data_IF_612647025767
#
_entry.id   IF_612647025767
#
_cell.length_a   1.000
_cell.length_b   1.000
_cell.length_c   1.000
_cell.angle_alpha   90.00
_cell.angle_beta   90.00
_cell.angle_gamma   90.00
#
_symmetry.space_group_name_H-M   'P 1'
#
loop_
_entity.id
_entity.type
_entity.pdbx_description
1 polymer ?
#
# COMPACT_ATOMS: atom_id res chain seq x y z
N UNK A 1 -2.28 4.96 -23.55
CA UNK A 1 -3.26 5.52 -22.77
C UNK A 1 -3.35 5.25 -21.60
N UNK A 2 -2.89 5.87 -20.30
CA UNK A 2 -3.12 5.67 -19.09
C UNK A 2 -4.38 5.47 -18.47
N UNK A 3 -4.55 4.06 -17.97
CA UNK A 3 -6.08 4.07 -17.06
C UNK A 3 -5.72 5.23 -15.91
N UNK A 4 -6.41 5.69 -16.16
CA UNK A 4 -6.07 6.98 -14.45
C UNK A 4 -7.38 6.66 -13.93
N UNK A 5 -6.61 6.14 -12.70
CA UNK A 5 -7.31 5.71 -11.41
C UNK A 5 -8.27 6.92 -10.86
N UNK A 6 -9.56 6.80 -11.13
CA UNK A 6 -9.89 8.46 -10.36
C UNK A 6 -10.39 8.21 -8.95
N UNK A 7 -9.12 8.30 -8.29
CA UNK A 7 -9.07 8.35 -6.74
C UNK A 7 -8.91 9.66 -6.52
N UNK A 8 -9.69 10.02 -5.46
CA UNK A 8 -9.40 11.34 -4.44
C UNK A 8 -8.10 10.91 -4.02
N UNK A 9 -6.95 11.98 -3.81
CA UNK A 9 -6.14 11.67 -2.76
C UNK A 9 -6.26 11.43 -1.50
N UNK A 10 -7.21 12.64 -0.53
CA UNK A 10 -7.68 12.09 0.58
C UNK A 10 -8.70 10.72 1.11
N UNK A 11 -9.21 10.28 0.16
CA UNK A 11 -9.84 8.99 -0.02
C UNK A 11 -8.97 7.96 0.19
N UNK A 12 -7.51 8.31 -0.96
CA UNK A 12 -6.69 6.57 -0.46
C UNK A 12 -5.97 6.79 1.10
N UNK A 13 -5.78 8.24 1.28
CA UNK A 13 -4.76 8.49 2.58
C UNK A 13 -5.95 7.56 3.75
N UNK A 14 -7.09 7.62 3.66
CA UNK A 14 -7.80 7.03 4.87
C UNK A 14 -8.35 6.03 4.56
N UNK A 15 -7.99 5.02 3.36
CA UNK A 15 -8.32 3.74 3.37
C UNK A 15 -6.86 2.99 3.33
N UNK A 16 -5.85 4.03 2.88
CA UNK A 16 -4.73 3.41 3.32
C UNK A 16 -4.02 3.15 4.59
N UNK A 17 -4.31 3.66 5.85
CA UNK A 17 -4.27 3.64 6.83
C UNK A 17 -4.64 3.21 7.34
N UNK A 18 -5.97 2.52 7.47
CA UNK A 18 -6.83 1.58 7.92
C UNK A 18 -6.44 0.13 7.06
N UNK A 19 -5.71 0.16 6.45
CA UNK A 19 -5.39 -1.33 5.37
C UNK A 19 -4.27 -1.47 5.78
N UNK A 20 -3.03 -0.44 6.46
CA UNK A 20 -2.32 -0.93 7.37
C UNK A 20 -1.79 -1.79 8.44
N UNK A 21 -2.56 -1.63 9.00
CA UNK A 21 -2.92 -2.07 10.28
C UNK A 21 -3.37 -3.39 10.09
N UNK A 22 -3.69 -4.30 9.21
CA UNK A 22 -4.19 -5.54 8.41
C UNK A 22 -2.82 -6.59 8.61
N UNK A 23 -1.84 -5.96 7.27
CA UNK A 23 -0.44 -6.52 7.46
C UNK A 23 0.37 -6.34 9.11
N UNK A 24 0.33 -5.23 9.52
CA UNK A 24 1.10 -5.56 10.46
C UNK A 24 1.04 -5.65 12.00
N UNK A 25 -0.46 -6.30 12.40
CA UNK A 25 -1.15 -6.38 13.33
C UNK A 25 -1.85 -7.80 13.39
N UNK A 26 -3.12 -7.47 12.40
CA UNK A 26 -3.74 -8.91 12.58
C UNK A 26 -2.81 -10.20 11.55
N UNK A 27 -2.26 -9.92 10.87
CA UNK A 27 -2.07 -11.02 10.41
C UNK A 27 -0.49 -11.05 11.83
N UNK A 28 0.13 -10.44 12.11
CA UNK A 28 1.05 -10.81 12.77
C UNK A 28 0.62 -11.62 13.86
N UNK A 29 -0.66 -11.01 14.09
CA UNK A 29 -1.20 -11.83 16.16
C UNK A 29 -1.35 -13.05 15.23
N UNK A 30 -1.76 -13.26 14.18
CA UNK A 30 -1.99 -14.58 13.25
C UNK A 30 -1.19 -16.06 13.37
N UNK A 31 0.25 -14.94 13.06
CA UNK A 31 1.20 -15.72 12.70
C UNK A 31 1.80 -16.24 14.61
N UNK A 32 1.60 -15.23 15.07
CA UNK A 32 1.90 -15.82 16.70
C UNK A 32 1.22 -16.50 17.20
N UNK A 33 -0.30 -17.16 16.76
CA UNK A 33 -1.13 -17.45 17.50
C UNK A 33 -0.51 -18.93 16.52
N UNK A 34 -0.60 -18.67 15.65
CA UNK A 34 -0.28 -20.16 14.94
C UNK A 34 0.77 -20.59 15.38
N UNK A 35 1.89 -19.86 15.59
CA UNK A 35 3.28 -20.46 16.39
C UNK A 35 3.23 -21.10 17.80
N UNK A 36 2.44 -20.31 18.68
CA UNK A 36 1.92 -20.94 20.06
C UNK A 36 0.65 -22.18 20.14
N UNK A 37 0.26 -21.98 19.06
CA UNK A 37 -0.45 -23.73 18.63
C UNK A 37 0.33 -24.80 18.42
N UNK A 38 1.24 -24.39 17.52
CA UNK A 38 2.42 -25.47 16.98
C UNK A 38 3.43 -26.59 18.46
N UNK A 39 3.71 -24.82 19.20
CA UNK A 39 4.42 -25.22 20.27
C UNK A 39 4.08 -26.00 21.66
N UNK A 40 2.11 -25.70 21.38
CA UNK A 40 1.40 -26.50 22.52
C UNK A 40 1.63 -28.26 21.78
N UNK A 41 1.25 -28.28 20.40
CA UNK A 41 1.12 -29.56 20.13
C UNK A 41 2.61 -30.37 20.12
N UNK A 42 3.36 -30.02 20.37
CA UNK A 42 4.53 -30.64 20.32
C UNK A 42 5.31 -31.89 21.71
N UNK A 43 3.82 -31.39 22.63
CA UNK A 43 4.32 -32.95 23.20
C UNK A 43 3.16 -34.03 22.97
N UNK A 44 2.42 -33.58 21.75
CA UNK A 44 1.25 -34.95 21.40
C UNK A 44 2.15 -36.23 20.88
N UNK A 45 1.90 -37.31 21.51
CA UNK A 45 2.21 -38.37 21.11
C UNK A 45 1.77 -39.14 20.14
N UNK A 46 2.29 -39.58 19.12
CA UNK A 46 1.25 -40.68 17.94
C UNK A 46 1.77 -40.08 16.18
N UNK A 47 0.91 -40.72 15.38
CA UNK A 47 1.25 -40.02 14.09
C UNK A 47 0.99 -38.66 13.71
N UNK A 48 -0.25 -38.12 14.44
CA UNK A 48 -1.10 -37.21 14.27
C UNK A 48 0.06 -35.79 13.98
N UNK A 49 1.31 -35.54 15.23
CA UNK A 49 2.18 -34.80 14.80
C UNK A 49 2.61 -34.45 13.51
N UNK A 50 2.74 -35.34 12.83
CA UNK A 50 3.51 -34.79 11.39
C UNK A 50 3.44 -34.44 10.68
N UNK A 51 1.63 -34.54 10.54
CA UNK A 51 0.33 -33.87 9.43
C UNK A 51 0.10 -32.43 10.22
N UNK A 52 0.53 -32.68 11.28
CA UNK A 52 0.03 -31.22 11.57
C UNK A 52 1.07 -30.52 11.53
N UNK A 53 2.19 -30.59 11.80
CA UNK A 53 3.60 -30.09 11.65
C UNK A 53 3.95 -29.64 10.11
N UNK A 54 3.23 -30.52 8.90
CA UNK A 54 3.50 -29.63 7.71
C UNK A 54 2.72 -29.08 7.38
N UNK A 55 0.78 -29.05 7.55
CA UNK A 55 -0.18 -28.24 7.39
C UNK A 55 0.31 -27.01 8.01
N UNK A 56 1.09 -26.94 9.52
CA UNK A 56 1.80 -26.00 10.09
C UNK A 56 2.41 -24.82 9.28
N UNK A 57 3.32 -25.73 8.86
CA UNK A 57 4.49 -24.86 8.22
C UNK A 57 3.64 -24.35 6.37
N UNK A 58 2.68 -25.41 5.94
CA UNK A 58 1.87 -24.29 5.03
C UNK A 58 1.53 -23.09 5.28
N UNK A 59 0.47 -23.00 6.03
CA UNK A 59 -0.21 -21.71 6.70
C UNK A 59 0.71 -20.89 7.25
N UNK A 60 1.79 -21.28 7.95
CA UNK A 60 2.46 -20.43 8.52
C UNK A 60 3.51 -19.59 7.39
N UNK A 61 3.55 -20.50 6.17
CA UNK A 61 4.15 -19.81 4.86
C UNK A 61 3.19 -18.99 4.22
N UNK A 62 1.92 -19.47 3.88
CA UNK A 62 0.89 -18.88 3.31
C UNK A 62 0.53 -17.43 3.78
N UNK A 63 0.67 -17.05 5.24
CA UNK A 63 -0.20 -16.15 6.12
C UNK A 63 1.48 -15.11 5.51
N UNK A 64 2.93 -15.48 5.94
CA UNK A 64 3.69 -14.85 5.48
C UNK A 64 3.52 -14.30 3.65
N UNK A 65 3.21 -14.85 3.08
CA UNK A 65 3.20 -14.09 1.68
C UNK A 65 2.27 -13.57 1.69
N UNK A 66 0.88 -13.78 2.30
CA UNK A 66 -0.25 -12.98 2.24
C UNK A 66 -0.09 -11.68 2.50
N UNK A 67 0.91 -11.60 3.57
CA UNK A 67 1.23 -10.16 4.87
C UNK A 67 1.82 -9.31 3.62
N UNK A 68 3.28 -10.08 3.03
CA UNK A 68 4.35 -9.17 1.85
C UNK A 68 3.09 -8.58 0.81
N UNK A 69 2.49 -9.64 0.02
CA UNK A 69 1.72 -9.08 -0.36
C UNK A 69 0.59 -8.12 -0.48
N UNK A 70 0.33 -7.81 0.88
CA UNK A 70 -0.64 -6.93 1.24
C UNK A 70 0.36 -5.49 1.65
N UNK A 71 1.59 -5.68 2.05
CA UNK A 71 2.61 -4.41 2.31
C UNK A 71 3.25 -3.96 1.08
N UNK A 72 3.23 -4.84 0.01
CA UNK A 72 3.59 -4.66 -1.66
C UNK A 72 2.31 -3.88 -2.24
N UNK A 73 1.39 -3.85 -1.94
CA UNK A 73 -0.06 -3.35 -2.84
C UNK A 73 -0.06 -2.14 -1.96
N UNK A 74 0.10 -2.32 -0.57
CA UNK A 74 -0.15 -0.64 -0.12
C UNK A 74 1.01 0.31 -0.20
N UNK A 75 3.06 -0.19 -0.48
CA UNK A 75 3.25 0.67 -1.07
C UNK A 75 2.89 1.43 -2.34
N UNK A 76 2.55 0.37 -3.16
CA UNK A 76 2.03 0.67 -5.06
C UNK A 76 1.20 1.73 -4.62
N UNK A 77 0.50 1.58 -3.69
CA UNK A 77 -0.60 2.91 -3.45
C UNK A 77 -0.37 3.98 -3.16
N UNK A 78 0.85 4.18 -2.42
CA UNK A 78 1.67 5.09 -1.87
C UNK A 78 2.71 5.65 -2.62
N UNK A 79 2.91 5.16 -3.61
CA UNK A 79 3.76 5.44 -4.86
C UNK A 79 2.95 6.20 -5.72
N UNK A 80 1.67 5.38 -6.18
CA UNK A 80 0.65 6.18 -6.46
C UNK A 80 0.52 7.98 -6.58
N UNK A 81 -0.05 7.66 -5.00
CA UNK A 81 -0.53 8.92 -4.68
C UNK A 81 0.52 10.23 -4.98
N UNK A 82 1.85 10.05 -4.52
CA UNK A 82 2.86 10.79 -4.44
C UNK A 82 2.95 11.16 -6.07
N UNK A 83 2.89 10.04 -7.03
CA UNK A 83 2.90 10.52 -8.71
C UNK A 83 1.88 11.05 -8.83
N UNK A 84 0.91 11.39 -8.61
CA UNK A 84 -0.27 11.87 -8.73
C UNK A 84 -0.12 13.51 -8.41
N UNK A 85 -0.04 13.73 -6.75
CA UNK A 85 0.69 14.91 -6.40
C UNK A 85 1.61 15.51 -7.12
N UNK A 86 2.91 15.13 -7.58
CA UNK A 86 3.68 15.49 -8.30
C UNK A 86 3.14 15.86 -9.80
N UNK A 87 2.44 15.30 -10.21
CA UNK A 87 1.82 15.79 -11.79
C UNK A 87 0.76 17.32 -11.32
N UNK A 88 -0.03 16.82 -10.88
CA UNK A 88 -0.66 18.09 -10.15
C UNK A 88 -0.03 18.99 -9.61
N UNK A 89 1.17 19.21 -9.64
CA UNK A 89 1.97 20.54 -8.95
C UNK A 89 3.00 20.49 -10.50
N UNK A 90 3.34 20.01 -11.04
CA UNK A 90 3.47 20.78 -12.33
C UNK A 90 3.21 20.61 -13.07
N UNK A 91 1.48 20.48 -12.96
CA UNK A 91 0.46 20.92 -14.67
C UNK A 91 -0.03 22.72 -13.54
N UNK A 92 -0.12 22.89 -12.14
CA UNK A 92 -0.05 23.98 -12.00
C UNK A 92 0.82 25.03 -11.91
N UNK A 93 2.33 24.43 -12.31
CA UNK A 93 3.58 25.24 -11.91
C UNK A 93 3.28 25.72 -13.93
N UNK A 94 3.08 24.89 -14.36
CA UNK A 94 3.30 25.12 -16.02
C UNK A 94 1.83 26.37 -16.57
N UNK A 95 0.59 25.83 -15.94
CA UNK A 95 0.01 26.87 -16.32
C UNK A 95 0.04 28.09 -15.61
N UNK A 96 0.50 28.21 -14.33
CA UNK A 96 1.10 29.79 -13.73
C UNK A 96 1.71 30.24 -14.55
N UNK A 97 3.31 29.62 -14.79
CA UNK A 97 4.09 30.22 -15.98
C UNK A 97 3.53 30.74 -17.32
N UNK A 98 2.54 30.16 -17.75
CA UNK A 98 1.97 30.43 -19.14
C UNK A 98 1.30 31.54 -19.00
N UNK A 99 0.14 32.34 -17.73
CA UNK A 99 -0.44 32.92 -17.38
C UNK A 99 0.63 34.03 -17.51
N UNK A 100 2.15 34.11 -16.70
CA UNK A 100 2.54 34.94 -16.83
C UNK A 100 3.50 35.79 -17.87
N UNK A 101 3.24 34.91 -19.19
CA UNK A 101 3.58 34.87 -20.33
C UNK A 101 2.52 35.68 -21.38
N UNK A 102 1.09 36.09 -20.70
CA UNK A 102 -0.02 36.41 -21.34
C UNK A 102 0.21 38.17 -20.96
N UNK A 103 0.87 38.03 -20.14
CA UNK A 103 0.59 39.79 -19.55
C UNK A 103 1.55 40.88 -19.73
N UNK A 104 2.93 39.82 -20.34
CA UNK A 104 4.03 40.72 -20.95
C UNK A 104 4.08 41.26 -22.37
N UNK A 105 3.07 41.21 -23.05
CA UNK A 105 2.87 41.72 -24.40
C UNK A 105 1.83 42.62 -24.46
N UNK A 106 1.22 43.00 -23.20
CA UNK A 106 0.11 44.40 -23.88
C UNK A 106 0.21 45.16 -22.68
N UNK A 107 1.58 45.53 -22.74
CA UNK A 107 1.87 46.61 -21.93
C UNK A 107 2.65 48.19 -22.79
N UNK A 108 3.10 47.36 -24.40
CA UNK A 108 3.93 48.22 -25.39
C UNK A 108 3.46 48.90 -26.56
N UNK A 109 1.80 49.18 -26.19
CA UNK A 109 1.79 50.21 -27.69
C UNK A 109 0.60 51.20 -27.12
N UNK A 110 1.46 51.87 -26.18
CA UNK A 110 1.07 53.16 -25.75
C UNK A 110 2.08 54.25 -25.30
N UNK A 111 2.30 55.32 -26.59
CA UNK A 111 2.74 56.02 -26.62
C UNK A 111 4.00 56.12 -27.57
#
# INVERSE_FOLDING_TARGET
>A
MAKQIKVNAGAMEGIVGNARQVPEQRMDEAINKLKNLSDTLTTWEGEAPQGHAELHKELHYTLIKTKSLMITILRTLDESVESLSEQDEELGQSMKGNALKGYSNDSLLER
#
